data_IF_785505401564
#
_entry.id   IF_785505401564
#
_cell.length_a   1.000
_cell.length_b   1.000
_cell.length_c   1.000
_cell.angle_alpha   90.00
_cell.angle_beta   90.00
_cell.angle_gamma   90.00
#
_symmetry.space_group_name_H-M   'P 1'
#
loop_
_entity.id
_entity.type
_entity.pdbx_description
1 polymer ?
#
# COMPACT_ATOMS: atom_id res chain seq x y z
N UNK A 1 -18.89 5.43 -19.83
CA UNK A 1 -17.65 5.34 -18.90
C UNK A 1 -17.53 6.95 -18.08
N UNK A 2 -17.61 6.82 -16.81
CA UNK A 2 -17.98 7.96 -16.05
C UNK A 2 -16.72 8.20 -15.34
N UNK A 3 -15.80 9.10 -14.95
CA UNK A 3 -14.63 9.68 -14.55
C UNK A 3 -14.61 10.34 -13.48
N UNK A 4 -13.65 10.44 -12.69
CA UNK A 4 -12.97 10.84 -11.24
C UNK A 4 -11.90 11.86 -11.82
N UNK A 5 -11.14 12.87 -11.37
CA UNK A 5 -10.32 13.71 -11.60
C UNK A 5 -10.07 14.02 -10.01
N UNK A 6 -8.81 14.09 -10.17
CA UNK A 6 -7.83 14.42 -8.49
C UNK A 6 -6.64 15.59 -8.92
N UNK A 7 -6.77 16.55 -8.25
CA UNK A 7 -6.08 17.29 -8.60
C UNK A 7 -4.43 17.31 -7.51
N UNK A 8 -3.54 17.15 -7.23
CA UNK A 8 -2.45 17.06 -6.52
C UNK A 8 -1.57 18.34 -6.88
N UNK A 9 -0.88 18.10 -5.71
CA UNK A 9 0.09 19.58 -5.52
C UNK A 9 1.43 19.90 -6.58
N UNK A 10 2.02 18.51 -6.77
CA UNK A 10 3.50 18.01 -7.48
C UNK A 10 2.80 16.79 -8.64
N UNK A 11 3.93 16.94 -9.71
CA UNK A 11 3.86 16.56 -11.00
C UNK A 11 4.09 15.30 -11.02
N UNK A 12 4.68 14.90 -10.05
CA UNK A 12 5.80 13.56 -9.75
C UNK A 12 5.13 12.50 -9.01
N UNK A 13 3.62 13.49 -7.97
CA UNK A 13 2.98 13.15 -7.30
C UNK A 13 1.39 12.38 -8.23
N UNK A 14 1.15 13.34 -9.02
CA UNK A 14 0.04 12.10 -10.33
C UNK A 14 0.76 11.18 -10.82
N UNK A 15 1.85 11.42 -11.60
CA UNK A 15 2.44 10.46 -12.01
C UNK A 15 2.76 9.06 -11.37
N UNK A 16 3.20 8.95 -10.25
CA UNK A 16 3.73 8.23 -8.94
C UNK A 16 2.42 7.36 -8.62
N UNK A 17 1.28 8.06 -8.35
CA UNK A 17 0.28 7.57 -8.34
C UNK A 17 -0.16 6.90 -9.15
N UNK A 18 -0.42 7.53 -10.74
CA UNK A 18 -0.84 6.91 -11.85
C UNK A 18 0.02 5.53 -12.14
N UNK A 19 1.18 5.48 -12.33
CA UNK A 19 2.08 4.35 -12.24
C UNK A 19 2.11 3.06 -11.05
N UNK A 20 1.83 3.29 -9.97
CA UNK A 20 1.44 2.76 -9.07
C UNK A 20 0.03 1.58 -9.25
N UNK A 21 -0.99 2.62 -9.90
CA UNK A 21 -2.53 2.22 -10.21
C UNK A 21 -2.35 1.19 -11.22
N UNK A 22 -1.17 1.41 -11.99
CA UNK A 22 -1.25 0.63 -13.37
C UNK A 22 -0.22 -0.40 -13.07
N UNK A 23 0.94 -0.26 -12.88
CA UNK A 23 1.97 -1.44 -11.91
C UNK A 23 0.91 -2.40 -10.99
N UNK A 24 -0.20 -2.30 -9.89
CA UNK A 24 -0.61 -2.85 -9.54
C UNK A 24 -1.62 -4.00 -10.28
N UNK A 25 -2.42 -2.70 -10.97
CA UNK A 25 -3.55 -3.53 -12.63
C UNK A 25 -2.90 -4.28 -12.91
N UNK A 26 -1.46 -4.51 -13.26
CA UNK A 26 -1.24 -5.85 -14.36
C UNK A 26 -1.01 -7.01 -13.65
N UNK A 27 -1.97 -6.84 -11.81
CA UNK A 27 -1.39 -8.30 -11.06
C UNK A 27 -3.08 -8.80 -10.60
N UNK A 28 -3.52 -7.61 -10.45
CA UNK A 28 -5.22 -7.59 -10.14
C UNK A 28 -5.94 -7.10 -10.91
N UNK A 29 -7.57 -7.62 -11.12
CA UNK A 29 -8.44 -6.34 -11.78
C UNK A 29 -9.01 -5.69 -10.16
N UNK A 30 -8.25 -5.32 -9.16
CA UNK A 30 -9.08 -5.29 -8.05
C UNK A 30 -8.35 -3.44 -7.98
N UNK A 31 -8.19 -2.69 -8.79
CA UNK A 31 -7.60 -1.57 -8.33
C UNK A 31 -7.96 -0.99 -9.35
N UNK A 32 -8.34 0.31 -9.25
CA UNK A 32 -9.14 1.54 -10.60
C UNK A 32 -8.23 1.68 -11.50
N UNK A 33 -8.79 1.68 -12.62
CA UNK A 33 -8.32 1.67 -13.67
C UNK A 33 -8.06 3.67 -14.06
N UNK A 34 -6.25 3.89 -14.25
CA UNK A 34 -5.89 4.98 -14.87
C UNK A 34 -6.36 5.64 -15.86
N UNK A 35 -7.39 6.44 -16.39
CA UNK A 35 -7.97 6.96 -17.86
C UNK A 35 -6.45 8.25 -18.43
N UNK A 36 -6.32 8.70 -17.39
CA UNK A 36 -4.80 9.82 -17.46
C UNK A 36 -4.00 10.33 -16.42
N UNK A 37 -3.05 10.71 -16.80
CA UNK A 37 -2.47 11.73 -15.65
C UNK A 37 -1.77 12.50 -16.50
N UNK A 38 -1.81 13.64 -16.55
CA UNK A 38 -1.18 14.69 -16.81
C UNK A 38 -0.97 16.16 -16.09
N UNK A 39 0.51 16.56 -16.11
CA UNK A 39 0.39 17.48 -14.85
C UNK A 39 0.52 17.45 -13.51
N UNK A 40 -0.65 18.07 -13.04
CA UNK A 40 -0.99 18.27 -11.37
C UNK A 40 -2.09 17.22 -11.73
N UNK A 41 -2.32 16.90 -12.62
CA UNK A 41 -4.22 16.01 -12.87
C UNK A 41 -3.90 14.29 -12.62
N UNK A 42 -4.55 13.50 -11.68
CA UNK A 42 -4.79 12.61 -12.08
C UNK A 42 -6.51 12.32 -12.52
N UNK A 43 -6.73 11.42 -13.67
CA UNK A 43 -8.46 11.13 -14.11
C UNK A 43 -8.00 9.58 -14.29
N UNK A 44 -8.96 9.02 -13.43
CA UNK A 44 -9.63 7.41 -13.36
C UNK A 44 -10.91 7.19 -13.90
N UNK A 45 -11.38 5.50 -14.03
CA UNK A 45 -12.43 5.88 -14.06
C UNK A 45 -12.88 5.71 -12.31
N UNK A 46 -14.48 6.27 -12.66
CA UNK A 46 -15.28 6.21 -11.36
C UNK A 46 -16.06 5.07 -10.78
N UNK A 47 -15.80 4.56 -9.81
CA UNK A 47 -16.66 3.51 -8.79
C UNK A 47 -16.96 4.22 -8.25
N UNK A 48 -18.41 2.81 -9.16
CA UNK A 48 -20.10 2.83 -8.54
C UNK A 48 -20.26 2.74 -7.39
N UNK A 49 -20.06 3.65 -6.34
CA UNK A 49 -20.04 2.23 -5.07
C UNK A 49 -21.15 2.03 -4.62
N UNK A 50 -21.42 0.44 -4.17
CA UNK A 50 -22.47 -0.49 -3.60
C UNK A 50 -21.93 -0.61 -2.08
N UNK A 51 -23.10 -0.92 -1.12
CA UNK A 51 -22.85 -1.55 0.51
C UNK A 51 -22.03 -2.18 0.12
N UNK A 52 -20.86 -2.97 0.79
CA UNK A 52 -20.31 -3.93 1.14
C UNK A 52 -20.95 -5.15 1.09
N UNK A 53 -20.60 -6.48 1.03
CA UNK A 53 -21.10 -7.81 1.02
C UNK A 53 -19.98 -8.66 1.71
N UNK A 54 -20.23 -9.59 2.07
CA UNK A 54 -18.95 -10.71 2.61
C UNK A 54 -18.52 -11.12 1.73
N UNK A 55 -19.24 -11.48 0.79
CA UNK A 55 -18.78 -12.09 -1.18
C UNK A 55 -18.01 -11.43 -1.41
N UNK A 56 -17.54 -10.05 -1.71
CA UNK A 56 -17.50 -8.81 -2.26
C UNK A 56 -16.10 -9.06 -1.35
N UNK A 57 -16.33 -8.75 0.15
CA UNK A 57 -14.84 -8.82 0.91
C UNK A 57 -14.10 -9.79 0.83
N UNK A 58 -14.18 -11.11 0.90
CA UNK A 58 -14.08 -12.25 0.33
C UNK A 58 -13.03 -12.50 -0.84
N UNK A 59 -14.07 -11.89 -1.72
CA UNK A 59 -13.27 -11.89 -3.52
C UNK A 59 -12.14 -11.02 -3.39
N UNK A 60 -12.00 -9.55 -2.98
CA UNK A 60 -10.79 -8.66 -2.23
C UNK A 60 -9.85 -9.37 -1.71
N UNK A 61 -9.92 -10.14 -0.84
CA UNK A 61 -8.77 -10.60 -0.06
C UNK A 61 -7.88 -11.93 -1.09
N UNK A 62 -8.96 -12.66 -1.94
CA UNK A 62 -7.82 -13.36 -3.09
C UNK A 62 -7.15 -12.49 -4.03
N UNK A 63 -8.23 -10.89 -4.38
CA UNK A 63 -7.63 -10.46 -5.64
C UNK A 63 -6.08 -9.66 -4.64
N UNK A 64 -6.12 -9.19 -3.65
CA UNK A 64 -4.97 -8.78 -2.96
C UNK A 64 -4.34 -9.93 -2.74
N UNK A 65 -4.31 -10.69 -2.43
CA UNK A 65 -3.39 -12.06 -2.51
C UNK A 65 -2.73 -12.48 -3.73
N UNK A 66 -3.53 -12.15 -4.74
CA UNK A 66 -2.83 -12.32 -5.85
C UNK A 66 -1.94 -11.28 -6.39
N UNK A 67 -2.18 -10.06 -5.95
CA UNK A 67 -1.61 -8.96 -6.16
C UNK A 67 -0.31 -9.10 -5.42
N UNK A 68 -0.15 -9.48 -4.08
CA UNK A 68 0.67 -9.61 -3.33
C UNK A 68 1.85 -10.43 -3.79
N UNK A 69 1.13 -12.04 -4.22
CA UNK A 69 1.88 -13.17 -5.17
C UNK A 69 2.51 -12.66 -6.60
N UNK A 70 2.29 -11.48 -7.18
CA UNK A 70 2.84 -11.31 -8.15
C UNK A 70 4.37 -10.74 -7.80
N UNK A 71 4.65 -10.38 -6.79
CA UNK A 71 5.91 -10.12 -6.58
C UNK A 71 6.98 -9.39 -7.62
N UNK A 72 7.88 -9.11 -6.68
CA UNK A 72 8.86 -7.55 -7.32
C UNK A 72 9.88 -7.77 -7.23
N UNK A 73 11.04 -7.33 -7.56
CA UNK A 73 13.12 -7.69 -7.57
C UNK A 73 13.29 -7.11 -6.30
N UNK A 74 12.78 -6.20 -5.59
CA UNK A 74 13.22 -6.03 -3.84
C UNK A 74 12.22 -5.44 -3.27
N UNK A 75 12.97 -4.97 -1.76
CA UNK A 75 12.06 -3.89 -1.16
C UNK A 75 12.44 -2.93 -1.33
N UNK A 76 11.15 -1.29 -1.48
CA UNK A 76 11.54 -0.70 -1.94
C UNK A 76 11.87 -0.22 -3.52
N UNK A 77 11.37 -1.60 -4.29
CA UNK A 77 11.54 -1.21 -5.84
C UNK A 77 10.24 0.05 -5.91
N UNK A 78 10.53 0.74 -6.50
CA UNK A 78 8.88 1.85 -7.21
C UNK A 78 7.89 0.79 -8.49
N UNK A 79 7.11 1.23 -8.51
CA UNK A 79 6.34 0.80 -9.58
C UNK A 79 7.57 0.67 -11.20
N UNK A 80 6.97 -0.44 -11.66
CA UNK A 80 8.03 -0.57 -12.97
C UNK A 80 7.55 0.54 -13.87
N UNK A 81 8.93 1.23 -14.45
CA UNK A 81 9.03 2.13 -15.24
C UNK A 81 9.17 3.58 -14.47
N UNK A 82 8.53 3.45 -13.50
CA UNK A 82 8.54 4.80 -12.68
C UNK A 82 10.06 5.57 -12.25
N UNK A 83 10.54 6.64 -12.72
CA UNK A 83 11.66 7.11 -12.50
C UNK A 83 11.45 8.44 -11.52
N UNK A 84 10.52 8.81 -11.25
CA UNK A 84 10.12 9.46 -10.60
C UNK A 84 10.60 10.10 -8.75
N UNK A 85 10.04 11.10 -8.35
CA UNK A 85 9.64 10.36 -6.71
C UNK A 85 8.62 9.98 -6.12
N UNK A 86 8.72 9.33 -5.29
CA UNK A 86 7.45 8.20 -4.94
C UNK A 86 6.73 9.31 -3.72
N UNK A 87 5.46 9.19 -3.50
CA UNK A 87 4.42 9.58 -2.38
C UNK A 87 3.89 8.79 -1.18
N UNK A 88 3.54 8.96 -0.49
CA UNK A 88 2.55 8.34 0.52
C UNK A 88 1.92 10.02 1.17
N UNK A 89 0.02 9.89 0.44
CA UNK A 89 -0.63 11.14 0.51
C UNK A 89 0.24 12.59 -0.32
N UNK A 90 0.75 13.27 0.47
CA UNK A 90 1.41 14.45 0.39
C UNK A 90 3.02 14.30 0.39
N UNK A 91 3.46 13.14 1.40
CA UNK A 91 4.88 12.91 2.04
C UNK A 91 5.60 12.75 1.07
N UNK A 92 6.78 13.04 0.56
CA UNK A 92 7.87 12.04 -0.29
C UNK A 92 8.55 11.45 0.58
N UNK A 93 8.51 9.93 0.03
CA UNK A 93 9.07 8.73 0.38
C UNK A 93 9.74 8.04 -0.17
N UNK A 94 11.29 8.01 0.25
CA UNK A 94 11.94 6.52 -0.67
C UNK A 94 11.73 5.90 -0.88
N UNK A 95 11.85 5.54 -2.49
CA UNK A 95 12.10 3.83 -3.22
C UNK A 95 13.38 3.53 -3.43
N UNK A 96 14.14 3.17 -2.44
CA UNK A 96 15.56 2.65 -3.02
C UNK A 96 15.49 1.20 -2.78
N UNK A 97 15.52 -0.15 -3.71
CA UNK A 97 15.76 -1.33 -3.50
C UNK A 97 16.83 -1.43 -3.22
N UNK A 98 16.22 -2.50 -2.02
CA UNK A 98 17.05 -3.19 -1.44
C UNK A 98 17.15 -4.69 -0.92
N UNK A 99 17.85 -5.95 -0.96
CA UNK A 99 17.18 -7.40 -0.14
C UNK A 99 16.81 -7.71 0.97
N UNK A 100 17.18 -6.13 2.17
CA UNK A 100 16.86 -6.76 3.06
C UNK A 100 15.65 -5.30 3.72
N UNK A 101 14.22 -6.74 4.17
CA UNK A 101 13.28 -5.95 4.17
C UNK A 101 13.49 -4.91 5.78
N UNK A 102 13.85 -5.80 6.80
CA UNK A 102 14.74 -4.77 8.28
C UNK A 102 14.97 -3.50 7.76
N UNK A 103 16.30 -3.28 6.83
CA UNK A 103 16.58 -1.89 6.67
C UNK A 103 15.76 -1.49 5.24
N UNK A 104 15.15 -1.66 4.34
CA UNK A 104 14.22 -0.82 3.83
C UNK A 104 12.98 -0.35 4.63
N UNK A 105 12.47 -1.14 5.85
CA UNK A 105 11.69 -0.46 6.71
C UNK A 105 12.02 0.57 7.84
N UNK A 106 13.27 0.31 8.52
CA UNK A 106 14.08 1.09 9.37
C UNK A 106 14.40 1.95 8.47
N UNK A 107 14.93 2.13 7.53
CA UNK A 107 15.90 3.40 7.15
C UNK A 107 14.80 4.11 5.86
N UNK A 108 13.58 3.89 5.34
CA UNK A 108 12.84 4.48 4.19
C UNK A 108 11.55 4.65 4.92
N UNK A 109 11.26 3.77 6.46
CA UNK A 109 9.33 4.06 6.62
C UNK A 109 9.45 4.30 8.22
N UNK A 110 10.34 4.06 8.67
CA UNK A 110 10.07 4.01 10.32
C UNK A 110 11.03 5.41 10.97
N UNK A 111 12.37 5.21 10.69
CA UNK A 111 13.26 6.52 10.65
C UNK A 111 12.58 7.59 10.04
N UNK A 112 12.28 8.19 8.53
CA UNK A 112 12.48 9.31 8.31
C UNK A 112 10.72 10.05 8.85
N UNK A 113 9.64 9.49 8.76
CA UNK A 113 8.48 9.53 9.60
C UNK A 113 8.31 10.12 10.98
N UNK A 114 9.40 9.23 11.75
CA UNK A 114 9.74 9.57 13.09
C UNK A 114 10.62 10.66 13.34
N UNK A 115 10.71 11.45 12.52
CA UNK A 115 11.29 12.61 12.60
C UNK A 115 10.76 13.82 12.29
N UNK A 116 10.45 13.36 10.78
CA UNK A 116 8.89 13.82 10.49
C UNK A 116 7.81 14.45 11.45
N UNK A 117 7.44 13.53 12.49
CA UNK A 117 6.34 12.97 13.34
C UNK A 117 6.73 14.75 14.22
N UNK A 118 7.94 15.19 14.88
CA UNK A 118 8.33 16.09 16.01
C UNK A 118 8.16 15.25 17.32
N UNK A 119 8.42 14.24 17.19
CA UNK A 119 8.00 13.38 18.46
C UNK A 119 9.21 13.89 19.73
N UNK A 120 9.13 13.42 20.94
CA UNK A 120 10.27 13.91 21.77
C UNK A 120 11.52 13.24 21.74
N UNK A 121 12.41 13.72 22.16
CA UNK A 121 13.79 12.66 21.91
C UNK A 121 13.90 11.37 22.94
N UNK A 122 12.91 11.71 23.63
CA UNK A 122 12.82 10.24 24.51
C UNK A 122 12.11 9.20 23.46
N UNK A 123 11.01 9.27 23.10
CA UNK A 123 10.37 9.07 21.91
C UNK A 123 11.07 8.34 20.70
N UNK A 124 11.64 9.29 20.07
CA UNK A 124 12.78 9.14 19.11
C UNK A 124 13.93 8.17 19.60
N UNK A 125 14.50 7.91 20.62
CA UNK A 125 15.02 7.11 21.16
C UNK A 125 14.61 5.52 21.87
N UNK A 126 13.75 5.33 21.62
CA UNK A 126 12.70 4.22 21.68
C UNK A 126 12.57 3.76 19.93
N UNK A 127 11.78 4.73 19.52
CA UNK A 127 11.89 4.30 18.08
C UNK A 127 13.56 3.85 17.04
N UNK A 128 14.13 4.44 17.91
CA UNK A 128 15.85 4.02 17.31
C UNK A 128 16.45 2.09 17.61
N UNK A 129 15.95 2.08 19.11
CA UNK A 129 15.97 0.90 19.62
C UNK A 129 15.05 -0.22 18.92
N UNK A 130 13.84 0.11 18.63
CA UNK A 130 12.60 -0.68 17.68
C UNK A 130 13.32 -1.15 16.31
N UNK A 131 13.96 0.24 15.84
CA UNK A 131 14.49 -0.04 14.62
C UNK A 131 15.71 -1.06 14.97
N UNK A 132 16.93 -0.59 15.93
CA UNK A 132 18.08 -1.90 15.89
C UNK A 132 17.27 -3.19 16.19
N UNK A 133 16.81 -3.32 16.34
CA UNK A 133 15.90 -4.79 16.88
C UNK A 133 14.90 -5.52 15.40
N UNK A 134 14.35 -4.39 14.82
CA UNK A 134 13.94 -4.80 13.50
C UNK A 134 15.36 -5.51 12.61
N UNK A 135 16.32 -4.26 12.55
CA UNK A 135 17.56 -4.53 11.43
C UNK A 135 18.09 -5.94 12.22
N UNK A 136 18.30 -6.28 12.98
CA UNK A 136 19.06 -7.20 13.50
C UNK A 136 18.45 -8.95 13.54
N UNK A 137 17.14 -8.73 12.95
CA UNK A 137 16.33 -9.93 12.73
C UNK A 137 16.38 -10.09 11.33
N UNK A 138 16.51 -11.84 11.12
CA UNK A 138 16.16 -12.11 9.77
C UNK A 138 14.46 -12.34 9.76
N UNK A 139 14.54 -11.74 8.45
CA UNK A 139 12.93 -12.11 7.80
C UNK A 139 13.02 -12.86 6.49
N UNK A 140 12.40 -14.00 6.87
CA UNK A 140 11.57 -15.06 6.21
C UNK A 140 11.07 -14.90 4.90
N UNK A 141 10.73 -13.37 4.00
CA UNK A 141 9.91 -13.14 3.23
C UNK A 141 10.14 -12.39 1.80
N UNK A 142 9.51 -12.72 0.49
CA UNK A 142 9.47 -12.53 -0.69
C UNK A 142 9.11 -10.83 -0.61
N UNK A 143 9.92 -9.92 -1.31
CA UNK A 143 9.13 -8.84 -1.91
C UNK A 143 7.82 -8.89 -2.40
N UNK A 144 7.25 -7.75 -2.54
CA UNK A 144 5.55 -8.02 -2.65
C UNK A 144 5.09 -6.37 -3.43
N UNK A 145 4.15 -6.61 -4.20
CA UNK A 145 3.87 -5.55 -4.55
C UNK A 145 2.96 -5.45 -3.88
N UNK A 146 3.06 -4.13 -3.23
CA UNK A 146 1.56 -3.67 -2.14
C UNK A 146 1.23 -2.46 -2.52
N UNK A 147 -0.03 -2.09 -2.16
CA UNK A 147 -0.26 -0.57 -2.57
C UNK A 147 -0.01 0.28 -1.26
N UNK A 148 0.90 0.14 -0.08
CA UNK A 148 1.44 0.70 0.61
C UNK A 148 0.65 1.79 1.68
N UNK A 149 -0.98 2.18 1.22
CA UNK A 149 -1.44 2.75 2.12
C UNK A 149 -2.97 2.43 2.00
N UNK A 150 -3.16 1.29 2.21
CA UNK A 150 -4.00 0.24 1.66
C UNK A 150 -4.79 0.45 3.45
N UNK A 151 -5.65 1.60 3.43
CA UNK A 151 -6.62 1.85 4.76
C UNK A 151 -8.57 1.56 4.43
N UNK A 152 -9.31 1.64 4.86
CA UNK A 152 -10.83 1.37 4.82
C UNK A 152 -10.92 2.47 3.81
N UNK A 153 -10.47 3.82 4.10
CA UNK A 153 -10.47 5.07 2.69
C UNK A 153 -9.97 4.57 1.37
N UNK A 154 -9.26 3.96 1.30
CA UNK A 154 -8.49 3.72 -0.28
C UNK A 154 -8.98 2.19 -0.65
N UNK A 155 -10.35 1.86 0.03
CA UNK A 155 -11.23 0.54 -0.75
C UNK A 155 -12.19 0.54 -0.76
N UNK A 156 -12.79 0.94 -1.94
CA UNK A 156 -14.41 1.29 -2.60
C UNK A 156 -14.94 -0.20 -2.68
N UNK A 157 -16.21 -0.03 -2.82
CA UNK A 157 -16.72 -1.47 -3.08
C UNK A 157 -17.41 -1.18 -3.76
N UNK A 158 -17.62 -1.69 -5.28
CA UNK A 158 -18.55 -1.53 -6.63
C UNK A 158 -19.35 -2.80 -7.00
N UNK A 159 -19.60 -2.78 -7.72
CA UNK A 159 -20.52 -4.25 -7.87
C UNK A 159 -19.85 -5.40 -8.68
N UNK A 160 -18.68 -5.38 -8.44
CA UNK A 160 -17.87 -6.62 -9.29
C UNK A 160 -16.68 -6.82 -7.76
N UNK A 161 -16.97 -6.35 -6.66
CA UNK A 161 -16.18 -5.97 -5.82
C UNK A 161 -15.06 -5.44 -5.12
N UNK A 162 -14.40 -5.10 -4.22
CA UNK A 162 -13.60 -4.36 -3.62
C UNK A 162 -12.26 -3.57 -4.53
N UNK A 163 -12.30 -2.55 -4.97
CA UNK A 163 -11.48 -1.58 -5.92
C UNK A 163 -10.42 -0.75 -5.13
N UNK A 164 -9.39 -0.74 -4.77
CA UNK A 164 -7.96 -0.03 -4.65
C UNK A 164 -7.97 1.14 -5.12
N UNK A 165 -8.01 1.83 -4.26
CA UNK A 165 -7.43 3.82 -5.40
C UNK A 165 -6.59 4.12 -4.32
N UNK A 166 -5.71 5.59 -4.86
CA UNK A 166 -4.77 6.24 -4.02
C UNK A 166 -3.51 5.74 -3.72
N UNK A 167 -2.55 4.66 -4.46
CA UNK A 167 -2.00 3.78 -3.41
C UNK A 167 -0.86 4.69 -3.37
N UNK A 168 0.29 4.43 -2.69
CA UNK A 168 1.90 4.38 -2.17
C UNK A 168 2.40 3.13 -2.74
N UNK A 169 2.56 2.89 -3.87
CA UNK A 169 2.39 1.74 -4.51
C UNK A 169 4.19 1.11 -4.58
N UNK A 170 5.00 0.45 -4.07
CA UNK A 170 6.28 -0.50 -3.85
C UNK A 170 6.49 -1.64 -3.92
N UNK A 171 7.38 -2.31 -3.84
CA UNK A 171 8.17 -3.48 -3.03
C UNK A 171 8.30 -3.58 -1.97
N UNK A 172 7.37 -4.21 -1.24
CA UNK A 172 6.98 -4.11 0.39
C UNK A 172 6.70 -5.72 1.06
N UNK A 173 6.44 -5.34 2.29
CA UNK A 173 5.98 -6.42 3.17
C UNK A 173 4.58 -6.52 2.73
N UNK A 174 3.91 -8.18 2.38
CA UNK A 174 2.90 -8.41 2.01
C UNK A 174 1.46 -7.81 3.30
N UNK A 175 2.05 -8.33 4.49
CA UNK A 175 1.09 -7.56 5.77
C UNK A 175 1.72 -6.36 5.91
N UNK A 176 2.12 -5.11 5.43
CA UNK A 176 1.70 -4.07 5.57
C UNK A 176 0.20 -3.92 5.08
N UNK A 177 0.14 -3.78 4.15
CA UNK A 177 -1.47 -3.68 3.54
C UNK A 177 -2.79 -4.49 4.66
N UNK A 178 -2.30 -5.66 4.72
CA UNK A 178 -2.96 -5.93 5.71
C UNK A 178 -3.18 -5.95 6.82
N UNK A 179 -1.80 -4.92 7.85
CA UNK A 179 -1.86 -4.35 9.32
C UNK A 179 -2.70 -3.32 9.10
N UNK A 180 -2.11 -2.38 7.75
CA UNK A 180 -3.55 -1.50 7.73
C UNK A 180 -4.52 -1.67 7.50
N UNK A 181 -5.45 -2.45 6.82
CA UNK A 181 -6.58 -2.86 7.04
C UNK A 181 -6.77 -3.31 8.69
N UNK A 182 -6.44 -3.91 9.33
CA UNK A 182 -6.49 -4.44 10.65
C UNK A 182 -6.10 -3.30 11.96
N UNK A 183 -5.11 -2.04 11.53
CA UNK A 183 -5.38 -1.18 12.57
C UNK A 183 -7.00 0.09 12.47
N UNK A 184 -6.86 0.45 11.29
CA UNK A 184 -7.87 1.16 10.97
C UNK A 184 -9.17 0.74 10.31
N UNK A 185 -9.61 -0.77 10.42
CA UNK A 185 -10.53 -1.46 9.88
C UNK A 185 -10.79 -1.40 8.27
N UNK A 186 -11.86 -2.18 8.17
CA UNK A 186 -12.93 -2.09 7.18
C UNK A 186 -13.71 -3.18 7.01
N UNK A 187 -14.61 -2.97 6.08
CA UNK A 187 -15.95 -3.33 6.34
C UNK A 187 -15.42 -4.86 6.18
N UNK A 188 -15.76 -5.87 6.59
CA UNK A 188 -15.91 -7.36 6.86
C UNK A 188 -14.47 -7.91 6.73
N UNK A 189 -13.86 -7.05 7.54
CA UNK A 189 -12.26 -7.46 8.00
C UNK A 189 -11.88 -9.06 7.74
N UNK A 190 -12.90 -9.56 8.59
CA UNK A 190 -12.25 -10.93 8.82
C UNK A 190 -12.52 -11.56 7.34
N UNK A 191 -13.47 -11.17 6.32
CA UNK A 191 -13.96 -12.28 5.01
C UNK A 191 -12.47 -11.53 4.41
N UNK A 192 -12.22 -10.54 4.09
CA UNK A 192 -11.17 -9.62 3.61
C UNK A 192 -9.71 -10.88 3.77
N UNK A 193 -9.75 -11.29 5.30
CA UNK A 193 -8.65 -12.17 5.74
C UNK A 193 -8.81 -13.17 5.50
N UNK A 194 -10.01 -14.12 5.31
CA UNK A 194 -10.49 -15.34 4.73
C UNK A 194 -10.09 -15.59 3.33
N UNK A 195 -10.19 -14.27 2.60
CA UNK A 195 -10.21 -14.55 1.12
C UNK A 195 -8.81 -14.68 0.81
N UNK A 196 -7.85 -13.77 1.89
CA UNK A 196 -6.44 -13.73 1.45
C UNK A 196 -5.75 -15.18 2.11
N UNK A 197 -6.65 -15.96 2.77
CA UNK A 197 -5.36 -16.72 3.41
C UNK A 197 -4.38 -16.24 4.38
N UNK A 198 -5.09 -15.37 5.02
CA UNK A 198 -3.87 -14.85 5.85
C UNK A 198 -3.91 -15.79 7.37
N UNK A 199 -2.96 -15.76 7.84
CA UNK A 199 -2.78 -16.42 9.14
C UNK A 199 -3.62 -16.37 10.17
N UNK A 200 -4.62 -17.52 10.97
CA UNK A 200 -5.55 -17.21 11.85
C UNK A 200 -5.19 -16.28 13.41
N UNK A 201 -3.83 -16.35 13.54
CA UNK A 201 -3.13 -15.13 14.30
C UNK A 201 -3.07 -13.72 13.72
N UNK A 202 -3.55 -13.37 12.84
CA UNK A 202 -3.15 -12.18 12.38
C UNK A 202 -3.54 -11.20 13.30
N UNK A 203 -4.12 -11.24 14.17
CA UNK A 203 -4.83 -10.39 15.51
C UNK A 203 -3.94 -10.01 16.21
N UNK A 204 -2.81 -10.81 16.61
CA UNK A 204 -1.50 -10.93 17.18
C UNK A 204 -0.84 -10.13 16.29
N UNK A 205 -0.68 -9.58 15.65
CA UNK A 205 0.36 -8.72 14.61
C UNK A 205 -0.20 -7.21 15.30
N UNK A 206 -0.89 -6.77 15.82
CA UNK A 206 -1.52 -5.38 15.78
C UNK A 206 -0.69 -5.23 17.71
N UNK A 207 -0.02 -4.37 17.47
CA UNK A 207 0.48 -4.18 19.30
C UNK A 207 -0.94 -3.46 20.13
#
# INVERSE_FOLDING_TARGET
MQTFSKRVRDTDQAGAEAAGLRWLGEATDAVVNVVSADGLEIVTERVDEVMPTPEAARKFGAELARMHRAGVEAFGAPPAGWEGKNFIGSIEQDCIPTDNWGEFYVEQRVLPFAELAGISSAQLDLVRRACDAIAARSWDVAPARIHGDLWAGNLLFGSDGGIMIDPAAHGGHPHTDLGMLALFGAPYLEEIFQGYGAPKDIENWIP
#
